data_IF_489739801787
#
_entry.id   IF_489739801787
#
_cell.length_a   1.000
_cell.length_b   1.000
_cell.length_c   1.000
_cell.angle_alpha   90.00
_cell.angle_beta   90.00
_cell.angle_gamma   90.00
#
_symmetry.space_group_name_H-M   'P 1'
#
loop_
_entity.id
_entity.type
_entity.pdbx_description
1 polymer ?
#
# COMPACT_ATOMS: atom_id res chain seq x y z
N UNK A 1 -26.64 -18.97 -12.89
CA UNK A 1 -25.61 -18.41 -13.00
C UNK A 1 -25.48 -17.11 -12.09
N UNK A 2 -24.66 -17.20 -11.04
CA UNK A 2 -25.10 -15.62 -9.86
C UNK A 2 -24.24 -14.84 -10.94
N UNK A 3 -24.51 -13.43 -10.94
CA UNK A 3 -24.22 -12.06 -11.29
C UNK A 3 -23.09 -12.12 -10.22
N UNK A 4 -21.89 -11.65 -10.44
CA UNK A 4 -21.18 -11.07 -9.29
C UNK A 4 -21.32 -9.87 -9.68
N UNK A 5 -22.05 -8.72 -8.69
CA UNK A 5 -22.17 -7.46 -8.22
C UNK A 5 -20.95 -6.93 -8.00
N UNK A 6 -20.55 -5.73 -8.83
CA UNK A 6 -19.67 -4.98 -9.27
C UNK A 6 -20.01 -3.67 -8.22
N UNK A 7 -20.62 -3.78 -6.54
CA UNK A 7 -20.05 -3.54 -5.98
C UNK A 7 -19.12 -3.27 -5.16
N UNK A 8 -17.55 -2.73 -5.07
CA UNK A 8 -17.63 -1.74 -4.69
C UNK A 8 -16.12 -0.87 -5.10
N UNK A 9 -16.52 -0.52 -6.43
CA UNK A 9 -14.63 0.12 -6.92
C UNK A 9 -14.95 1.46 -5.84
N UNK A 10 -13.81 1.83 -4.70
CA UNK A 10 -13.81 3.29 -4.21
C UNK A 10 -13.34 3.95 -5.07
N UNK A 11 -13.74 4.92 -5.86
CA UNK A 11 -12.93 5.72 -6.56
C UNK A 11 -13.11 7.30 -6.10
N UNK A 12 -12.90 6.81 -4.64
CA UNK A 12 -12.42 7.82 -4.27
C UNK A 12 -10.94 7.38 -3.32
N UNK A 13 -9.84 8.06 -2.66
CA UNK A 13 -8.95 8.10 -2.40
C UNK A 13 -9.14 7.45 -1.15
N UNK A 14 -8.53 5.97 -0.45
CA UNK A 14 -8.62 5.79 1.30
C UNK A 14 -8.44 6.85 2.00
N UNK A 15 -8.88 6.36 3.21
CA UNK A 15 -8.92 7.22 4.45
C UNK A 15 -7.21 6.82 4.83
N UNK A 16 -6.62 7.70 5.78
CA UNK A 16 -5.72 7.50 6.48
C UNK A 16 -5.69 6.26 7.49
N UNK A 17 -7.00 6.33 8.12
CA UNK A 17 -7.11 4.87 9.19
C UNK A 17 -7.84 3.32 8.06
N UNK A 18 -7.93 3.49 6.87
CA UNK A 18 -8.04 2.28 6.22
C UNK A 18 -6.35 2.40 5.81
N UNK A 19 -5.97 3.21 5.09
CA UNK A 19 -4.27 3.04 4.53
C UNK A 19 -3.43 2.52 5.96
N UNK A 20 -3.46 2.99 7.33
CA UNK A 20 -2.74 2.56 8.32
C UNK A 20 -3.38 1.18 8.85
N UNK A 21 -4.39 0.95 8.56
CA UNK A 21 -4.72 -0.55 8.97
C UNK A 21 -4.76 -2.02 7.80
N UNK A 22 -4.46 -1.69 6.48
CA UNK A 22 -3.84 -2.05 5.32
C UNK A 22 -2.09 -2.29 5.46
N UNK A 23 -1.72 -1.26 6.02
CA UNK A 23 -0.12 -1.05 6.34
C UNK A 23 -0.06 -1.98 7.32
N UNK A 24 -0.67 -1.91 8.46
CA UNK A 24 -0.65 -2.38 9.38
C UNK A 24 -0.46 -4.37 9.44
N UNK A 25 -1.39 -5.00 8.57
CA UNK A 25 -2.08 -6.03 8.23
C UNK A 25 -0.72 -6.58 6.80
N UNK A 26 -0.15 -5.40 6.48
CA UNK A 26 0.71 -6.06 5.60
C UNK A 26 1.90 -6.49 5.73
N UNK A 27 2.46 -5.14 6.96
CA UNK A 27 3.42 -5.58 7.57
C UNK A 27 3.64 -6.54 8.47
N UNK A 28 2.61 -7.44 8.90
CA UNK A 28 2.45 -8.25 10.31
C UNK A 28 2.49 -9.67 9.23
N UNK A 29 2.06 -9.48 8.15
CA UNK A 29 2.15 -10.99 7.14
C UNK A 29 3.52 -10.93 6.39
N UNK A 30 4.14 -9.37 6.03
CA UNK A 30 5.38 -10.17 5.21
C UNK A 30 6.92 -9.28 6.13
N UNK A 31 6.64 -8.64 7.68
CA UNK A 31 7.86 -8.77 8.22
C UNK A 31 8.32 -9.96 9.04
N UNK A 32 9.65 -9.86 8.56
CA UNK A 32 10.73 -10.82 9.23
C UNK A 32 11.58 -10.26 9.86
N UNK A 33 11.91 -10.58 10.71
CA UNK A 33 13.41 -9.21 11.43
C UNK A 33 14.56 -10.30 10.65
N UNK A 34 14.04 -11.43 10.23
CA UNK A 34 15.85 -12.51 9.82
C UNK A 34 16.02 -11.59 8.21
N UNK A 35 15.12 -11.46 8.07
CA UNK A 35 15.34 -10.83 6.04
C UNK A 35 16.83 -9.65 6.31
N UNK A 36 17.19 -10.11 5.22
CA UNK A 36 18.71 -8.94 4.87
C UNK A 36 17.71 -8.11 4.53
N UNK A 37 18.37 -6.70 4.44
CA UNK A 37 18.26 -5.51 4.07
C UNK A 37 17.46 -5.20 2.38
N UNK A 38 18.25 -6.19 1.59
CA UNK A 38 18.07 -6.87 0.66
C UNK A 38 17.22 -7.11 0.21
N UNK A 39 16.48 -8.46 0.87
CA UNK A 39 14.84 -9.19 0.92
C UNK A 39 14.00 -7.87 1.38
N UNK A 40 14.23 -7.13 2.40
CA UNK A 40 13.41 -6.32 2.95
C UNK A 40 12.87 -5.10 1.46
N UNK A 41 13.69 -4.49 0.87
CA UNK A 41 13.58 -4.09 0.27
C UNK A 41 13.14 -4.68 -1.36
N UNK A 42 13.99 -5.83 -1.50
CA UNK A 42 12.98 -6.32 -2.85
C UNK A 42 11.19 -6.46 -2.48
N UNK A 43 10.84 -7.18 -1.10
CA UNK A 43 9.07 -7.56 -0.61
C UNK A 43 8.40 -5.21 -0.84
N UNK A 44 9.61 -4.54 -0.08
CA UNK A 44 8.28 -3.06 -0.03
C UNK A 44 8.69 -2.42 -1.13
N UNK A 45 9.43 -2.48 -1.56
CA UNK A 45 10.07 -1.11 -3.20
C UNK A 45 8.55 -1.00 -3.89
N UNK A 46 7.87 -2.80 -4.49
CA UNK A 46 6.90 -2.93 -5.33
C UNK A 46 5.65 -2.54 -5.33
N UNK A 47 5.59 -2.29 -3.17
CA UNK A 47 4.49 -1.76 -3.04
C UNK A 47 3.76 -0.44 -3.04
N UNK A 48 4.84 0.09 -3.17
CA UNK A 48 4.82 1.88 -3.22
C UNK A 48 4.59 2.28 -1.79
N UNK A 49 4.79 1.27 -0.63
CA UNK A 49 4.82 2.45 0.60
C UNK A 49 5.91 3.61 0.45
N UNK A 50 7.05 2.89 0.32
CA UNK A 50 8.65 3.66 0.50
C UNK A 50 8.45 5.09 -0.74
N UNK A 51 7.45 4.96 -1.21
CA UNK A 51 7.57 6.52 -1.90
C UNK A 51 6.35 6.41 -2.66
N UNK A 52 5.44 6.95 -1.70
CA UNK A 52 4.08 7.15 -1.71
C UNK A 52 2.91 8.07 -2.79
N UNK A 53 4.41 9.36 -2.62
CA UNK A 53 4.24 10.89 -3.42
C UNK A 53 4.90 10.73 -4.31
N UNK A 54 5.10 9.56 -4.98
CA UNK A 54 5.65 9.39 -7.07
C UNK A 54 4.51 9.02 -7.54
N UNK A 55 4.09 9.56 -8.76
CA UNK A 55 3.44 8.93 -9.74
C UNK A 55 3.11 7.50 -10.12
N UNK A 56 1.89 6.97 -10.81
CA UNK A 56 1.80 5.66 -10.44
C UNK A 56 2.45 5.00 -11.57
N UNK A 57 2.61 5.89 -12.43
CA UNK A 57 3.93 5.69 -13.90
C UNK A 57 4.98 5.24 -13.26
N UNK A 58 5.36 5.82 -11.87
CA UNK A 58 7.51 5.61 -11.71
C UNK A 58 7.55 5.41 -10.27
N UNK A 59 6.06 3.83 -10.10
CA UNK A 59 6.05 3.10 -9.23
C UNK A 59 5.58 3.55 -7.66
N UNK A 60 4.83 5.13 -7.78
CA UNK A 60 4.64 5.06 -6.49
C UNK A 60 2.71 5.33 -6.23
N UNK A 61 2.09 5.99 -5.40
CA UNK A 61 0.74 5.32 -5.43
C UNK A 61 -0.20 7.04 -5.99
N UNK A 62 0.60 8.04 -6.19
CA UNK A 62 0.26 9.07 -6.84
C UNK A 62 -0.42 9.86 -5.17
N UNK A 63 -0.18 9.51 -4.22
CA UNK A 63 -0.89 10.00 -2.80
C UNK A 63 -0.64 11.38 -2.31
N UNK A 64 -1.60 12.22 -1.76
CA UNK A 64 -1.04 13.10 -0.85
C UNK A 64 -0.16 13.31 0.18
N UNK A 65 -0.21 14.69 0.62
CA UNK A 65 0.72 14.65 1.72
C UNK A 65 0.19 13.60 3.15
N UNK A 66 -1.54 13.74 3.00
CA UNK A 66 -1.90 13.54 4.07
C UNK A 66 -2.18 11.88 4.14
N UNK A 67 -2.24 11.14 2.78
CA UNK A 67 -1.99 9.77 2.88
C UNK A 67 -0.34 9.26 3.07
N UNK A 68 0.42 10.38 2.58
CA UNK A 68 1.68 10.20 2.95
C UNK A 68 2.65 10.26 4.27
N UNK A 69 1.50 10.57 5.11
CA UNK A 69 2.40 10.78 6.59
C UNK A 69 1.92 9.17 7.44
N UNK A 70 1.20 8.44 6.81
CA UNK A 70 0.62 7.68 7.64
C UNK A 70 1.35 6.48 6.89
N UNK A 71 1.97 6.33 6.53
CA UNK A 71 3.06 4.98 6.33
C UNK A 71 4.15 5.25 6.57
#
# INVERSE_FOLDING_TARGET
MSEVSAADVPTAAPSADEVRAELEAWLDANWDPTLTVEDWWALLAPTGYAHPTLPVDAGGMGWGRDLAAVV
#
